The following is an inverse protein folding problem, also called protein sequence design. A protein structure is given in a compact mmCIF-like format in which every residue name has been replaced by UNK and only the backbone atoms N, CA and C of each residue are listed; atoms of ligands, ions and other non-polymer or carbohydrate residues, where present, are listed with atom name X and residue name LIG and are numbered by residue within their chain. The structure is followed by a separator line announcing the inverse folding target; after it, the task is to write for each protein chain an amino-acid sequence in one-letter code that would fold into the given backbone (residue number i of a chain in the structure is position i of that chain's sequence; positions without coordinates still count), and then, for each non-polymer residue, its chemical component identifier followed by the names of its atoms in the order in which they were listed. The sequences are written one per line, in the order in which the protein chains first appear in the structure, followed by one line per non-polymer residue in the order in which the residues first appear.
data_IF_497728755476
#
_entry.id   IF_497728755476
#
_cell.length_a   1.000
_cell.length_b   1.000
_cell.length_c   1.000
_cell.angle_alpha   90.00
_cell.angle_beta   90.00
_cell.angle_gamma   90.00
#
_symmetry.space_group_name_H-M   'P 1'
#
loop_
_entity.id
_entity.type
_entity.pdbx_description
1 polymer ?
#
# COMPACT_ATOMS: atom_id res chain seq x y z
N UNK A 1 10.97 -6.47 -32.15
CA UNK A 1 10.03 -7.72 -30.86
C UNK A 1 8.43 -7.47 -31.49
N UNK A 2 8.10 -9.04 -31.09
CA UNK A 2 6.38 -8.77 -31.76
C UNK A 2 5.87 -9.04 -29.50
N UNK A 3 4.76 -8.83 -29.30
CA UNK A 3 4.74 -8.63 -27.94
C UNK A 3 3.65 -9.91 -28.09
N UNK A 4 3.94 -11.14 -27.43
CA UNK A 4 3.11 -12.13 -26.83
C UNK A 4 1.76 -11.70 -26.47
N UNK A 5 0.60 -12.11 -26.73
CA UNK A 5 -0.58 -12.40 -26.05
C UNK A 5 0.01 -13.14 -24.40
N UNK A 6 -0.73 -12.69 -23.55
CA UNK A 6 0.05 -13.44 -22.10
C UNK A 6 -1.98 -13.51 -21.58
N UNK A 7 -2.16 -14.90 -21.71
CA UNK A 7 -3.40 -15.55 -21.12
C UNK A 7 -3.51 -15.17 -19.25
N UNK A 8 -4.37 -14.33 -18.56
CA UNK A 8 -4.17 -14.16 -17.76
C UNK A 8 -4.66 -15.46 -16.64
N UNK A 9 -5.03 -16.27 -16.99
CA UNK A 9 -5.43 -17.72 -16.16
C UNK A 9 -4.12 -18.90 -15.72
N UNK A 10 -2.85 -18.32 -17.09
CA UNK A 10 -1.54 -18.96 -17.08
C UNK A 10 -0.52 -18.78 -15.91
N UNK A 11 -0.44 -17.12 -16.36
CA UNK A 11 0.51 -16.44 -16.07
C UNK A 11 0.59 -16.60 -14.95
N UNK A 12 2.26 -16.40 -14.14
CA UNK A 12 2.90 -15.98 -13.23
C UNK A 12 3.10 -14.24 -13.00
N UNK A 13 3.14 -13.52 -13.69
CA UNK A 13 3.29 -12.24 -13.95
C UNK A 13 2.06 -11.54 -13.49
N UNK A 14 2.30 -10.48 -12.48
CA UNK A 14 1.39 -10.18 -11.74
C UNK A 14 2.01 -8.15 -11.86
N UNK A 15 0.97 -7.86 -12.12
CA UNK A 15 0.74 -6.30 -12.11
C UNK A 15 -0.09 -5.67 -11.17
N UNK A 16 0.57 -4.68 -10.63
CA UNK A 16 -0.17 -4.03 -9.12
C UNK A 16 -0.41 -2.92 -10.13
N UNK A 17 -1.43 -2.20 -10.40
CA UNK A 17 -1.93 -0.55 -11.03
C UNK A 17 -2.42 0.07 -9.86
N UNK A 18 -1.44 1.32 -9.31
CA UNK A 18 -2.16 2.52 -8.34
C UNK A 18 -2.45 3.38 -9.39
N UNK A 19 -4.09 3.55 -9.74
CA UNK A 19 -4.26 4.66 -10.26
C UNK A 19 -4.80 5.33 -9.78
N UNK A 20 -4.74 6.74 -10.15
CA UNK A 20 -5.03 8.06 -9.02
C UNK A 20 -6.28 8.60 -9.30
N UNK A 21 -7.10 8.10 -10.67
CA UNK A 21 -7.91 8.61 -11.62
C UNK A 21 -9.06 7.93 -11.57
N UNK A 22 -8.85 6.61 -11.90
CA UNK A 22 -9.96 6.04 -11.72
C UNK A 22 -10.31 4.70 -11.12
N UNK A 23 -9.25 4.36 -10.12
CA UNK A 23 -9.81 3.42 -8.94
C UNK A 23 -10.26 4.74 -7.99
N UNK A 24 -11.83 4.36 -7.83
CA UNK A 24 -12.72 5.13 -6.67
C UNK A 24 -12.75 4.33 -5.60
N UNK A 25 -12.32 2.89 -5.71
CA UNK A 25 -11.68 2.22 -4.45
C UNK A 25 -10.49 3.07 -3.59
N UNK A 26 -9.71 3.58 -4.16
CA UNK A 26 -7.97 3.72 -3.61
C UNK A 26 -8.40 5.54 -3.70
N UNK A 27 -9.84 6.16 -4.03
CA UNK A 27 -9.70 7.44 -3.40
C UNK A 27 -10.67 7.29 -1.96
N UNK A 28 -11.79 6.41 -2.25
CA UNK A 28 -12.16 5.79 -0.68
C UNK A 28 -11.21 5.81 0.70
N UNK A 29 -10.10 4.84 0.17
CA UNK A 29 -8.92 4.35 1.00
C UNK A 29 -8.09 5.90 1.80
N UNK A 30 -7.98 6.75 0.55
CA UNK A 30 -7.11 8.01 0.53
C UNK A 30 -8.23 9.17 1.55
N UNK A 31 -9.65 9.08 1.20
CA UNK A 31 -10.29 10.07 2.07
C UNK A 31 -10.22 9.29 3.46
N UNK A 32 -10.49 8.29 3.97
CA UNK A 32 -10.41 7.28 5.19
C UNK A 32 -8.88 7.49 5.70
N UNK A 33 -7.51 7.37 5.40
CA UNK A 33 -6.44 7.42 5.22
C UNK A 33 -6.49 8.80 5.82
N UNK A 34 -6.92 10.14 4.93
CA UNK A 34 -6.96 11.37 5.61
C UNK A 34 -7.88 12.02 7.11
N UNK A 35 -8.82 11.28 7.08
CA UNK A 35 -9.96 11.04 8.10
C UNK A 35 -9.64 10.80 9.65
N UNK A 36 -8.48 9.71 9.58
CA UNK A 36 -7.78 8.71 10.26
C UNK A 36 -6.53 9.60 10.68
N UNK A 37 -5.95 10.19 10.15
CA UNK A 37 -4.59 10.97 10.25
C UNK A 37 -5.19 12.10 10.54
N UNK A 38 -5.99 13.15 10.68
CA UNK A 38 -6.52 14.80 11.40
C UNK A 38 -7.21 14.17 12.88
N UNK A 39 -8.03 12.84 12.71
CA UNK A 39 -8.42 12.49 14.30
C UNK A 39 -7.05 11.68 15.34
N UNK A 40 -5.46 11.86 14.69
CA UNK A 40 -4.86 10.68 15.71
C UNK A 40 -4.05 12.20 16.12
N UNK A 41 -4.04 12.38 17.03
CA UNK A 41 -2.88 13.47 17.59
C UNK A 41 -1.34 13.11 18.07
N UNK A 42 -1.31 11.84 18.02
CA UNK A 42 0.07 11.25 18.67
C UNK A 42 -0.36 9.98 17.98
N UNK A 43 0.23 9.02 17.99
CA UNK A 43 0.69 7.33 17.58
C UNK A 43 -0.25 6.61 16.37
N UNK A 44 -0.15 6.86 14.93
CA UNK A 44 -0.24 5.61 14.46
C UNK A 44 0.59 4.74 13.78
N UNK A 45 0.34 3.67 15.43
CA UNK A 45 0.94 2.34 14.80
C UNK A 45 -0.04 1.99 14.57
N UNK A 46 -0.12 1.06 13.46
CA UNK A 46 -0.70 -0.07 12.82
C UNK A 46 0.06 -1.30 12.59
N UNK A 47 -0.38 -1.45 14.36
CA UNK A 47 -0.62 -3.25 14.62
C UNK A 47 -1.46 -3.51 14.09
N UNK A 48 -1.31 -4.24 12.68
CA UNK A 48 -2.01 -5.59 12.58
C UNK A 48 -1.65 -6.48 13.03
N UNK A 49 -2.84 -7.22 13.58
CA UNK A 49 -2.66 -9.02 14.30
C UNK A 49 -1.90 -9.30 13.33
N UNK A 50 -0.71 -10.57 14.09
CA UNK A 50 -0.04 -11.26 13.09
C UNK A 50 -1.34 -12.04 12.65
N UNK A 51 -1.34 -12.11 11.33
CA UNK A 51 -2.40 -12.85 10.45
C UNK A 51 -1.69 -14.18 10.28
N UNK A 52 -3.00 -15.29 11.23
CA UNK A 52 -2.28 -16.43 10.86
C UNK A 52 -3.06 -16.99 10.52
N UNK A 53 -2.12 -17.55 9.00
CA UNK A 53 -2.86 -17.75 8.05
C UNK A 53 -1.57 -17.57 6.26
N UNK A 54 -1.76 -18.78 5.99
CA UNK A 54 -1.13 -18.75 4.13
C UNK A 54 -1.55 -17.63 3.57
N UNK A 55 -1.13 -16.06 3.56
CA UNK A 55 -1.33 -15.03 2.73
C UNK A 55 -1.44 -15.23 1.31
N UNK A 56 -0.05 -16.63 0.93
CA UNK A 56 0.66 -16.63 -0.26
C UNK A 56 -0.82 -17.50 -0.97
N UNK A 57 -1.70 -18.34 -0.27
CA UNK A 57 -3.42 -19.04 -0.55
C UNK A 57 -4.04 -18.01 -0.72
N UNK A 58 -4.49 -17.44 0.07
CA UNK A 58 -4.97 -16.50 0.05
C UNK A 58 -5.41 -15.16 -1.14
N UNK A 59 -3.98 -14.86 -1.45
CA UNK A 59 -3.94 -14.08 -2.61
C UNK A 59 -3.62 -14.83 -3.83
N UNK A 60 -3.49 -15.92 -4.11
CA UNK A 60 -3.33 -16.42 -5.14
C UNK A 60 -4.88 -17.31 -5.67
N UNK A 61 -5.90 -17.32 -4.71
CA UNK A 61 -7.40 -17.35 -4.89
C UNK A 61 -7.72 -15.86 -5.54
N UNK A 62 -7.58 -15.15 -4.82
CA UNK A 62 -8.06 -13.17 -4.99
C UNK A 62 -7.77 -13.29 -6.40
N UNK A 63 -6.40 -13.25 -6.33
CA UNK A 63 -5.62 -12.85 -7.73
C UNK A 63 -6.47 -13.54 -9.02
N UNK A 64 -6.44 -14.69 -8.84
CA UNK A 64 -7.01 -15.54 -9.80
C UNK A 64 -8.11 -15.00 -10.28
N UNK A 65 -9.19 -15.07 -9.35
CA UNK A 65 -10.87 -14.62 -9.41
C UNK A 65 -10.83 -13.12 -10.18
N UNK A 66 -10.05 -12.10 -9.90
CA UNK A 66 -9.85 -11.11 -10.10
C UNK A 66 -9.36 -11.02 -11.66
N UNK A 67 -8.49 -11.82 -11.80
CA UNK A 67 -7.49 -11.52 -13.65
C UNK A 67 -8.72 -12.28 -14.12
N UNK A 68 -9.91 -13.56 -13.89
CA UNK A 68 -10.09 -13.83 -14.68
C UNK A 68 -12.05 -12.91 -14.44
N UNK A 69 -12.31 -12.29 -13.93
CA UNK A 69 -13.56 -11.18 -13.76
C UNK A 69 -12.92 -10.06 -14.22
N UNK A 70 -11.72 -9.45 -14.60
CA UNK A 70 -11.31 -8.15 -15.70
C UNK A 70 -10.68 -8.45 -16.59
N UNK A 71 -10.43 -9.94 -17.23
CA UNK A 71 -9.54 -10.45 -18.11
C UNK A 71 -8.40 -9.84 -18.59
N UNK A 72 -7.94 -9.62 -17.24
CA UNK A 72 -6.54 -8.66 -17.72
C UNK A 72 -5.38 -9.36 -15.97
N UNK A 73 -4.05 -8.86 -16.86
CA UNK A 73 -3.37 -9.51 -15.94
C UNK A 73 -2.63 -8.46 -14.88
N UNK A 74 -3.50 -7.37 -15.00
CA UNK A 74 -3.06 -6.04 -14.21
C UNK A 74 -4.41 -5.85 -13.62
N UNK A 75 -4.21 -5.43 -12.11
CA UNK A 75 -4.75 -5.40 -10.62
C UNK A 75 -4.66 -4.09 -10.18
N UNK A 76 -5.74 -3.34 -10.32
CA UNK A 76 -5.81 -2.28 -9.56
C UNK A 76 -5.58 -2.24 -8.17
N UNK A 77 -4.84 -1.45 -7.22
CA UNK A 77 -4.31 -1.79 -5.96
C UNK A 77 -5.41 -1.70 -5.08
N UNK A 78 -6.45 -0.49 -5.12
CA UNK A 78 -7.85 -0.32 -4.65
C UNK A 78 -8.17 -1.92 -4.08
N UNK A 79 -8.45 -2.23 -5.42
CA UNK A 79 -9.40 -3.48 -5.78
C UNK A 79 -9.04 -4.94 -4.63
N UNK A 80 -7.75 -4.97 -4.26
CA UNK A 80 -6.92 -5.96 -3.42
C UNK A 80 -7.73 -6.38 -1.95
N UNK A 81 -8.69 -7.10 -1.96
CA UNK A 81 -9.27 -7.64 -0.75
C UNK A 81 -7.88 -8.58 0.42
N UNK A 82 -7.47 -8.93 -0.38
CA UNK A 82 -6.16 -9.74 0.50
C UNK A 82 -4.81 -9.28 -0.45
N UNK A 83 -3.61 -9.26 0.57
CA UNK A 83 -2.22 -9.25 -0.54
C UNK A 83 -1.39 -9.64 0.37
N UNK A 84 -0.18 -9.64 -0.33
CA UNK A 84 0.93 -9.69 -0.10
C UNK A 84 1.91 -8.77 0.52
N UNK A 85 2.95 -9.04 1.63
CA UNK A 85 3.74 -7.78 1.81
C UNK A 85 4.03 -6.82 1.34
N UNK A 86 4.32 -6.96 0.11
CA UNK A 86 4.69 -6.07 -1.27
C UNK A 86 3.13 -5.27 -1.67
N UNK A 87 2.54 -5.60 -1.40
CA UNK A 87 1.03 -4.91 -2.09
C UNK A 87 0.34 -4.10 -1.14
N UNK A 88 0.73 -4.52 0.22
CA UNK A 88 0.43 -4.03 1.06
C UNK A 88 1.62 -2.61 1.47
N UNK A 89 2.66 -2.38 1.30
CA UNK A 89 3.56 -1.82 1.41
C UNK A 89 3.24 -0.62 0.99
N UNK A 90 3.05 -1.09 -0.73
CA UNK A 90 2.46 0.06 -1.78
C UNK A 90 1.45 0.78 -1.70
N UNK A 91 0.67 0.39 -1.25
CA UNK A 91 -0.44 0.35 -0.80
C UNK A 91 -0.58 1.72 0.39
N UNK A 92 0.63 1.26 1.76
CA UNK A 92 0.16 2.18 2.79
C UNK A 92 1.40 3.40 2.22
N UNK A 93 2.21 2.84 1.21
CA UNK A 93 3.08 4.52 0.62
C UNK A 93 2.04 5.14 0.48
N UNK A 94 1.83 4.61 -0.90
CA UNK A 94 0.69 5.68 -1.64
C UNK A 94 -0.41 6.45 -0.99
N UNK A 95 -0.79 6.11 0.49
CA UNK A 95 -1.48 6.47 1.20
C UNK A 95 -0.76 7.51 2.06
N UNK A 96 -0.02 6.99 2.50
CA UNK A 96 0.97 7.90 3.53
C UNK A 96 1.30 8.95 2.64
N UNK A 97 1.64 8.99 1.29
CA UNK A 97 2.09 10.01 0.00
C UNK A 97 0.43 11.16 -0.13
N UNK A 98 -0.17 10.45 0.13
CA UNK A 98 -1.35 11.11 0.11
C UNK A 98 -1.49 12.26 1.27
N UNK A 99 -1.60 11.61 2.73
CA UNK A 99 -1.73 12.59 3.77
C UNK A 99 -0.26 13.61 4.50
N UNK A 100 0.36 13.46 3.37
CA UNK A 100 1.83 13.77 3.50
C UNK A 100 3.02 13.05 4.38
N UNK A 101 2.56 11.98 5.23
CA UNK A 101 3.68 10.85 5.71
C UNK A 101 4.46 10.60 5.33
N UNK A 102 5.69 11.03 5.68
CA UNK A 102 7.03 10.84 5.24
C UNK A 102 7.30 9.09 5.86
N UNK A 103 7.22 8.49 4.58
CA UNK A 103 7.97 7.10 4.49
C UNK A 103 8.37 6.44 2.96
N UNK A 104 9.19 5.34 2.77
CA UNK A 104 9.57 4.61 2.27
C UNK A 104 9.87 3.13 2.08
N UNK A 105 9.42 2.69 1.21
CA UNK A 105 9.43 1.42 1.45
C UNK A 105 10.61 0.49 1.17
N UNK A 106 10.87 -0.37 1.94
CA UNK A 106 12.36 -1.24 2.54
C UNK A 106 11.94 -2.41 2.12
N UNK A 107 13.05 -3.03 1.81
CA UNK A 107 13.20 -4.58 1.47
C UNK A 107 13.77 -5.23 2.68
N UNK A 108 12.48 -6.33 3.15
CA UNK A 108 12.54 -6.98 4.49
C UNK A 108 11.04 -6.52 5.08
N UNK A 109 10.70 -7.86 5.74
CA UNK A 109 9.45 -7.65 6.51
C UNK A 109 9.89 -9.02 8.22
N UNK A 110 9.82 -8.40 9.11
CA UNK A 110 10.10 -9.09 10.11
C UNK A 110 8.86 -10.71 9.99
N UNK A 111 7.69 -10.37 9.78
CA UNK A 111 6.80 -11.18 10.19
C UNK A 111 6.15 -12.12 8.45
N UNK A 112 7.12 -11.67 7.60
CA UNK A 112 7.08 -12.61 6.13
C UNK A 112 7.89 -13.07 5.86
N UNK A 113 8.06 -14.76 6.03
CA UNK A 113 8.68 -15.76 5.45
C UNK A 113 9.30 -15.71 3.72
N UNK A 114 8.78 -15.01 2.77
CA UNK A 114 8.57 -15.19 1.71
C UNK A 114 9.20 -14.92 0.79
N UNK A 115 9.67 -14.60 -0.41
CA UNK A 115 10.89 -14.49 -1.03
C UNK A 115 10.75 -12.81 -0.98
N UNK A 116 9.74 -12.18 -1.01
CA UNK A 116 9.57 -10.84 -1.68
C UNK A 116 9.55 -9.65 -0.38
N UNK A 117 10.22 -10.21 0.61
CA UNK A 117 9.67 -8.75 1.75
C UNK A 117 10.20 -7.56 1.60
N UNK A 118 8.67 -7.13 2.06
CA UNK A 118 8.58 -5.41 2.02
C UNK A 118 7.59 -4.91 3.06
N UNK A 119 8.44 -3.81 3.41
CA UNK A 119 7.88 -3.24 4.25
C UNK A 119 7.23 -1.81 4.27
N UNK A 120 6.97 -0.56 5.17
CA UNK A 120 7.23 0.57 4.90
C UNK A 120 7.82 1.13 5.93
N UNK A 121 9.14 2.26 5.95
CA UNK A 121 9.78 2.44 7.18
C UNK A 121 9.34 4.13 7.13
N UNK A 122 8.35 4.73 8.06
CA UNK A 122 8.10 5.85 8.36
C UNK A 122 9.03 6.72 9.24
N UNK A 123 8.91 8.00 8.56
CA UNK A 123 10.24 8.70 9.54
C UNK A 123 9.23 9.67 10.27
N UNK A 124 9.52 9.85 11.49
CA UNK A 124 8.65 10.30 12.24
C UNK A 124 9.99 11.44 13.13
N UNK A 125 9.62 12.55 12.71
CA UNK A 125 10.18 13.77 13.15
C UNK A 125 10.20 13.61 14.44
N UNK A 126 10.75 14.28 15.67
CA UNK A 126 10.77 14.21 16.76
C UNK A 126 10.17 15.48 17.12
N UNK A 127 9.21 16.09 17.36
CA UNK A 127 8.61 17.85 17.74
C UNK A 127 9.67 18.50 18.29
N UNK A 128 10.85 18.30 19.15
CA UNK A 128 11.48 19.33 20.06
C UNK A 128 12.43 20.71 19.15
N UNK A 129 11.57 20.78 17.86
CA UNK A 129 13.02 21.56 17.42
C UNK A 129 11.67 22.34 16.87
N UNK A 130 10.73 23.42 17.44
CA UNK A 130 10.05 24.54 17.13
C UNK A 130 10.93 25.32 17.97
N UNK A 131 11.92 25.60 17.46
CA UNK A 131 12.61 26.69 17.74
C UNK A 131 11.98 28.33 16.63
N UNK A 132 11.49 28.69 18.39
CA UNK A 132 10.83 30.05 18.14
C UNK A 132 11.58 30.73 16.66
N UNK A 133 10.58 31.31 16.30
CA UNK A 133 10.77 32.01 15.45
C UNK A 133 9.43 33.62 15.47
N UNK A 134 9.97 34.32 15.98
CA UNK A 134 9.09 35.07 16.31
C UNK A 134 8.54 36.00 15.23
N UNK A 135 7.53 36.81 15.69
CA UNK A 135 6.56 37.26 14.32
C UNK A 135 7.34 38.88 14.65
N UNK A 136 7.93 39.28 13.50
CA UNK A 136 7.91 40.47 12.84
C UNK A 136 7.47 42.21 13.30
N UNK A 137 8.28 42.70 13.34
CA UNK A 137 8.08 43.72 12.89
C UNK A 137 7.95 44.54 11.81
N UNK A 138 6.96 45.67 11.42
CA UNK A 138 6.69 46.56 10.39
C UNK A 138 5.59 47.18 10.82
#
# INVERSE_FOLDING_TARGET
MALKAVEPSETCTEVVLVDRREDSRLKLLQDKAQELYCASEDTLLGMFPVEQGDLHKRWKLASKKLRIFHKCVVLSIGSLSSGLCRHRAVLFKRLADYIGLPCRIARGCKYCVADHRSSCLVKIKDDKQFSRLAPHGF
#
